data_IF_500026558462
#
_entry.id   IF_500026558462
#
_cell.length_a   1.000
_cell.length_b   1.000
_cell.length_c   1.000
_cell.angle_alpha   90.00
_cell.angle_beta   90.00
_cell.angle_gamma   90.00
#
_symmetry.space_group_name_H-M   'P 1'
#
loop_
_entity.id
_entity.type
_entity.pdbx_description
1 polymer ?
#
# COMPACT_ATOMS: atom_id res chain seq x y z
N UNK A 1 -18.10 2.17 -6.41
CA UNK A 1 -17.11 2.98 -5.53
C UNK A 1 -17.24 1.81 -4.15
N UNK A 2 -15.46 0.85 -4.28
CA UNK A 2 -15.40 -0.01 -3.50
C UNK A 2 -15.03 0.52 -2.23
N UNK A 3 -15.54 -0.54 -1.26
CA UNK A 3 -14.93 -0.13 0.04
C UNK A 3 -13.55 -0.65 0.78
N UNK A 4 -12.67 0.20 0.44
CA UNK A 4 -11.46 -0.35 0.89
C UNK A 4 -11.40 -1.64 2.09
N UNK A 5 -11.00 -2.64 1.92
CA UNK A 5 -11.17 -3.75 2.76
C UNK A 5 -10.41 -3.33 3.89
N UNK A 6 -10.55 -3.31 5.55
CA UNK A 6 -9.80 -3.15 6.48
C UNK A 6 -8.58 -3.96 6.44
N UNK A 7 -7.49 -3.49 6.58
CA UNK A 7 -6.21 -3.64 6.16
C UNK A 7 -5.62 -5.25 7.00
N UNK A 8 -6.43 -6.08 6.34
CA UNK A 8 -5.64 -7.10 7.32
C UNK A 8 -3.80 -7.64 6.92
N UNK A 9 -3.91 -7.78 8.51
CA UNK A 9 -1.93 -8.51 7.53
C UNK A 9 -1.60 -9.46 6.62
N UNK A 10 -0.41 -9.24 5.68
CA UNK A 10 -0.24 -9.95 4.63
C UNK A 10 0.29 -11.02 5.25
N UNK A 11 -0.65 -12.28 4.82
CA UNK A 11 -0.14 -13.57 5.39
C UNK A 11 0.98 -14.02 4.04
N UNK A 12 1.96 -13.62 4.41
CA UNK A 12 3.55 -14.05 3.71
C UNK A 12 3.23 -15.42 3.15
N UNK A 13 2.65 -16.71 3.92
CA UNK A 13 2.71 -18.04 3.33
C UNK A 13 1.72 -17.81 1.99
N UNK A 14 0.88 -17.28 1.89
CA UNK A 14 -0.04 -17.13 0.54
C UNK A 14 0.14 -16.76 -0.33
N UNK A 15 1.37 -15.65 -0.57
CA UNK A 15 1.82 -14.57 -1.21
C UNK A 15 2.78 -15.19 -2.31
N UNK A 16 3.42 -15.15 -3.58
CA UNK A 16 4.62 -15.42 -4.08
C UNK A 16 5.64 -14.73 -3.20
N UNK A 17 7.01 -15.93 -2.94
CA UNK A 17 7.84 -15.31 -2.59
C UNK A 17 8.65 -13.89 -3.23
N UNK A 18 8.62 -13.87 -4.20
CA UNK A 18 9.15 -13.27 -5.29
C UNK A 18 7.91 -11.96 -6.19
N UNK A 19 7.66 -10.79 -6.20
CA UNK A 19 6.88 -10.01 -7.13
C UNK A 19 7.61 -9.54 -8.18
N UNK A 20 6.85 -8.92 -8.93
CA UNK A 20 7.32 -7.59 -10.20
C UNK A 20 6.52 -6.82 -9.47
N UNK A 21 6.61 -5.41 -10.33
CA UNK A 21 6.59 -4.36 -10.06
C UNK A 21 5.22 -3.93 -10.31
N UNK A 22 4.59 -4.81 -10.81
CA UNK A 22 3.50 -5.01 -10.93
C UNK A 22 1.93 -5.82 -10.07
N UNK A 23 3.00 -6.86 -9.51
CA UNK A 23 2.28 -8.08 -8.86
C UNK A 23 2.50 -7.24 -7.11
N UNK A 24 3.77 -6.42 -7.17
CA UNK A 24 4.17 -5.60 -6.04
C UNK A 24 3.24 -4.62 -5.47
N UNK A 25 2.91 -3.48 -6.88
CA UNK A 25 1.72 -2.72 -6.12
C UNK A 25 0.56 -2.88 -5.96
N UNK A 26 -0.04 -4.14 -6.57
CA UNK A 26 -1.18 -4.59 -6.38
C UNK A 26 -1.66 -5.74 -4.99
N UNK A 27 -0.49 -5.74 -4.69
CA UNK A 27 -0.48 -6.30 -2.67
C UNK A 27 -0.41 -5.12 -2.09
N UNK A 28 0.89 -4.04 -2.48
CA UNK A 28 0.97 -3.01 -1.71
C UNK A 28 -0.61 -2.14 -1.45
N UNK A 29 -0.99 -1.95 -2.60
CA UNK A 29 -2.63 -1.57 -3.07
C UNK A 29 -3.75 -1.78 -1.94
N UNK A 30 -3.23 -3.83 -1.80
CA UNK A 30 -4.61 -4.56 -1.16
C UNK A 30 -4.36 -3.89 0.02
N UNK A 31 -3.65 -4.24 0.78
CA UNK A 31 -2.74 -3.83 2.30
C UNK A 31 -2.83 -2.98 3.09
N UNK A 32 -1.66 -2.01 2.48
CA UNK A 32 -1.66 -1.11 2.67
C UNK A 32 -1.97 0.71 2.11
N UNK A 33 -1.97 0.99 1.24
CA UNK A 33 -2.16 1.83 0.64
C UNK A 33 -2.39 2.11 -1.13
N UNK A 34 -2.91 2.73 -1.48
CA UNK A 34 -3.10 2.72 -3.21
C UNK A 34 -1.32 3.07 -3.40
N UNK A 35 -0.86 2.48 -4.35
CA UNK A 35 0.61 2.78 -5.06
C UNK A 35 0.71 2.34 -6.58
N UNK A 36 1.41 2.95 -7.11
CA UNK A 36 1.34 2.92 -8.96
C UNK A 36 2.91 2.06 -8.77
N UNK A 37 2.48 0.84 -9.99
CA UNK A 37 3.75 0.16 -10.22
C UNK A 37 5.27 1.22 -10.20
N UNK A 38 5.02 2.67 -10.75
CA UNK A 38 6.06 3.82 -11.19
C UNK A 38 6.61 4.23 -9.91
N UNK A 39 5.78 4.28 -8.87
CA UNK A 39 6.01 4.47 -7.32
C UNK A 39 7.22 3.72 -6.75
N UNK A 40 6.87 1.89 -7.48
CA UNK A 40 7.51 1.07 -6.94
C UNK A 40 9.06 0.99 -7.69
N UNK A 41 9.60 1.91 -8.49
CA UNK A 41 10.63 1.79 -9.23
C UNK A 41 11.48 2.82 -8.67
N UNK A 42 10.96 3.81 -7.70
CA UNK A 42 11.91 4.71 -6.75
C UNK A 42 12.31 4.34 -5.43
N UNK A 43 11.51 3.14 -5.09
CA UNK A 43 11.50 2.00 -3.53
C UNK A 43 13.12 1.86 -3.94
N UNK A 44 13.97 1.80 -2.60
CA UNK A 44 15.13 1.64 -2.25
C UNK A 44 14.92 -0.08 -1.72
N UNK A 45 14.78 -0.74 -3.23
CA UNK A 45 14.22 -2.39 -2.74
C UNK A 45 15.78 -3.26 -3.44
N UNK A 46 15.66 -4.46 -2.71
CA UNK A 46 17.16 -4.68 -3.03
C UNK A 46 16.38 -5.71 -4.71
N UNK A 47 16.87 -5.29 -5.69
CA UNK A 47 15.58 -6.75 -6.86
C UNK A 47 16.59 -7.39 -7.45
N UNK A 48 16.46 -8.23 -8.04
CA UNK A 48 16.97 -8.96 -8.93
C UNK A 48 16.42 -9.52 -10.08
N UNK A 49 17.22 -9.23 -11.41
CA UNK A 49 17.09 -9.22 -12.22
C UNK A 49 16.55 -10.74 -13.01
N UNK A 50 15.46 -11.16 -13.56
CA UNK A 50 15.21 -13.04 -13.87
C UNK A 50 14.36 -12.74 -15.22
N UNK A 51 15.02 -13.17 -16.10
CA UNK A 51 14.20 -13.01 -17.58
C UNK A 51 13.63 -11.63 -17.43
N UNK A 52 15.39 -10.82 -17.58
CA UNK A 52 14.70 -9.51 -17.94
C UNK A 52 13.42 -8.25 -17.38
N UNK A 53 13.12 -9.22 -16.24
CA UNK A 53 12.01 -8.55 -15.32
C UNK A 53 12.72 -8.14 -14.11
N UNK A 54 12.61 -7.14 -13.61
CA UNK A 54 13.20 -6.52 -11.94
C UNK A 54 11.84 -7.26 -10.95
N UNK A 55 12.06 -8.17 -9.80
CA UNK A 55 11.72 -8.80 -9.43
C UNK A 55 12.35 -8.43 -7.63
N UNK A 56 11.55 -8.22 -6.97
CA UNK A 56 12.09 -7.91 -5.40
C UNK A 56 11.03 -9.44 -4.37
N UNK A 57 11.91 -9.46 -3.25
CA UNK A 57 11.39 -10.16 -2.08
C UNK A 57 10.15 -9.90 -1.78
N UNK A 58 9.12 -10.20 -1.74
CA UNK A 58 7.59 -9.78 -1.29
C UNK A 58 7.88 -9.48 0.14
N UNK A 59 8.48 -9.74 1.34
CA UNK A 59 8.54 -9.85 2.33
C UNK A 59 9.82 -8.31 2.56
N UNK A 60 10.58 -7.84 1.65
CA UNK A 60 11.05 -6.63 1.90
C UNK A 60 10.39 -5.70 1.03
N UNK A 61 9.25 -5.64 -0.27
CA UNK A 61 8.24 -4.87 -0.31
C UNK A 61 7.16 -4.71 0.53
N UNK A 62 6.59 -6.00 1.64
CA UNK A 62 5.90 -5.42 2.74
C UNK A 62 6.63 -4.57 4.20
N UNK A 63 7.94 -4.79 4.14
CA UNK A 63 8.44 -4.31 5.44
C UNK A 63 8.48 -3.14 4.88
N UNK A 64 9.11 -2.43 3.90
CA UNK A 64 9.24 -1.30 3.68
C UNK A 64 8.14 -0.82 3.03
N UNK A 65 6.77 -1.10 2.89
CA UNK A 65 5.54 -0.47 2.62
C UNK A 65 5.40 -0.20 4.29
N UNK A 66 5.21 -1.00 4.95
CA UNK A 66 4.78 -1.15 6.59
C UNK A 66 6.10 0.22 7.24
N UNK A 67 6.81 0.49 6.77
CA UNK A 67 7.91 1.25 7.23
C UNK A 67 7.39 2.99 6.58
N UNK A 68 7.02 2.93 4.95
CA UNK A 68 6.30 4.07 4.83
C UNK A 68 5.45 4.65 5.86
N UNK A 69 4.42 3.49 5.54
CA UNK A 69 3.20 3.95 5.92
C UNK A 69 3.44 4.43 7.86
N UNK A 70 4.38 3.71 8.77
CA UNK A 70 4.31 4.04 10.09
C UNK A 70 4.98 5.40 10.07
N UNK A 71 5.89 5.91 9.15
CA UNK A 71 6.80 7.20 8.83
C UNK A 71 5.66 8.02 8.43
N UNK A 72 4.26 8.20 8.13
CA UNK A 72 3.53 9.28 7.15
C UNK A 72 3.55 9.65 8.61
N UNK A 73 3.06 11.53 8.41
CA UNK A 73 3.19 12.32 9.55
C UNK A 73 1.22 12.34 9.74
N UNK A 74 0.94 11.87 10.64
CA UNK A 74 -0.51 12.39 10.85
C UNK A 74 -1.06 13.63 10.55
N UNK A 75 -1.81 13.93 9.52
CA UNK A 75 -2.15 14.86 9.31
C UNK A 75 -3.49 15.02 10.31
N UNK A 76 -3.01 15.73 11.09
CA UNK A 76 -4.99 16.55 11.73
C UNK A 76 -5.17 17.84 10.95
N UNK A 77 -6.02 17.20 10.18
CA UNK A 77 -6.48 18.13 9.00
C UNK A 77 -7.98 18.08 8.91
N UNK A 78 -9.19 17.02 9.33
CA UNK A 78 -10.23 17.16 8.68
C UNK A 78 -11.09 18.56 9.54
N UNK A 79 -11.10 19.18 8.63
CA UNK A 79 -12.60 19.75 9.11
C UNK A 79 -13.75 19.17 8.87
N UNK A 80 -14.42 18.56 9.80
CA UNK A 80 -16.23 17.83 9.48
C UNK A 80 -16.66 18.63 8.63
N UNK A 81 -17.44 18.83 7.39
CA UNK A 81 -18.26 20.00 7.25
C UNK A 81 -19.31 19.45 8.37
N UNK A 82 -19.66 19.45 9.17
CA UNK A 82 -20.96 19.82 9.88
C UNK A 82 -21.86 20.22 9.69
N UNK A 83 -22.90 18.92 9.06
CA UNK A 83 -24.31 19.40 8.09
C UNK A 83 -25.53 19.36 9.56
N UNK A 84 -25.22 20.77 9.27
CA UNK A 84 -26.42 21.51 10.52
C UNK A 84 -27.36 21.96 9.54
N UNK A 85 -28.41 20.64 9.66
CA UNK A 85 -30.07 21.01 8.85
C UNK A 85 -30.78 19.83 8.98
N UNK A 86 -30.94 19.54 10.82
CA UNK A 86 -32.19 19.01 11.06
C UNK A 86 -32.23 19.71 12.23
N UNK A 87 -33.05 20.89 12.58
CA UNK A 87 -34.31 21.07 13.79
C UNK A 87 -34.42 22.74 13.23
N UNK A 88 -35.73 22.55 12.78
CA UNK A 88 -36.63 23.71 12.49
C UNK A 88 -38.34 23.26 12.36
N UNK A 89 -38.31 23.19 13.86
CA UNK A 89 -39.88 23.17 14.62
C UNK A 89 -41.52 23.27 13.67
#
# INVERSE_FOLDING_TARGET
MGAYPKAFEPDLSTLPAVVDRRGGADIVTRYFFPVSPRTLERWPLAGRRVNGKLVFATADLIAHARAVLAAAPAIRGGHSHANQSQQAA
#
